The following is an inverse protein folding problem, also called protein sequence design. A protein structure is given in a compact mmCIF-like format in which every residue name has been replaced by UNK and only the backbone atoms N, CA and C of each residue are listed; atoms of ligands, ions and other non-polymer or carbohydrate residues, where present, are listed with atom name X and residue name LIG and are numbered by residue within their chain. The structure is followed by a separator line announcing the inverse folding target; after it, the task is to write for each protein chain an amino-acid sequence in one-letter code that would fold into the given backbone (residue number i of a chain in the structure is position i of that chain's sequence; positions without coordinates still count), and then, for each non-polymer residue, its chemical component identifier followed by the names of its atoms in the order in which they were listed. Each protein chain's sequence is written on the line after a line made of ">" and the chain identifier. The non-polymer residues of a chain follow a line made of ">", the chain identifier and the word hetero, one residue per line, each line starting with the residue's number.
data_IF_133013670507
#
_entry.id   IF_133013670507
#
_cell.length_a   1.000
_cell.length_b   1.000
_cell.length_c   1.000
_cell.angle_alpha   90.00
_cell.angle_beta   90.00
_cell.angle_gamma   90.00
#
_symmetry.space_group_name_H-M   'P 1'
#
loop_
_entity.id
_entity.type
_entity.pdbx_description
1 polymer ?
#
# COMPACT_ATOMS: atom_id res chain seq x y z
N UNK A 1 34.08 -30.34 -32.36
CA UNK A 1 33.62 -28.81 -32.29
C UNK A 1 32.98 -28.80 -30.93
N UNK A 2 33.93 -28.83 -29.58
CA UNK A 2 32.96 -28.07 -28.36
C UNK A 2 32.86 -26.68 -28.47
N UNK A 3 31.53 -26.59 -28.31
CA UNK A 3 30.88 -25.56 -28.59
C UNK A 3 30.93 -24.96 -26.58
N UNK A 4 31.22 -23.39 -26.93
CA UNK A 4 31.56 -22.89 -25.56
C UNK A 4 30.48 -22.35 -25.03
N UNK A 5 29.92 -23.52 -23.98
CA UNK A 5 28.35 -23.50 -23.60
C UNK A 5 28.41 -22.43 -22.56
N UNK A 6 29.61 -22.42 -21.41
CA UNK A 6 29.80 -21.41 -20.17
C UNK A 6 30.10 -20.40 -20.76
N UNK A 7 30.42 -19.68 -21.88
CA UNK A 7 30.35 -18.51 -22.47
C UNK A 7 29.17 -17.91 -22.87
N UNK A 8 28.10 -18.34 -23.42
CA UNK A 8 26.54 -17.97 -23.71
C UNK A 8 25.58 -18.18 -22.29
N UNK A 9 26.01 -19.23 -21.48
CA UNK A 9 25.28 -18.93 -20.58
C UNK A 9 25.57 -17.74 -19.56
N UNK A 10 27.16 -17.27 -19.72
CA UNK A 10 27.65 -16.04 -18.85
C UNK A 10 26.49 -14.93 -19.32
N UNK A 11 26.46 -14.56 -20.94
CA UNK A 11 26.56 -13.74 -21.61
C UNK A 11 25.04 -13.45 -21.32
N UNK A 12 24.22 -14.71 -21.07
CA UNK A 12 22.92 -14.50 -20.98
C UNK A 12 22.10 -14.18 -19.27
N UNK A 13 23.20 -14.47 -18.61
CA UNK A 13 23.37 -14.31 -16.85
C UNK A 13 23.42 -12.66 -17.15
N UNK A 14 24.35 -11.90 -17.79
CA UNK A 14 24.33 -10.76 -17.67
C UNK A 14 23.25 -9.97 -18.49
N UNK A 15 23.07 -10.55 -19.93
CA UNK A 15 21.63 -9.50 -20.22
C UNK A 15 20.56 -9.50 -19.32
N UNK A 16 20.18 -10.81 -18.42
CA UNK A 16 19.22 -10.53 -17.61
C UNK A 16 19.66 -9.48 -16.45
N UNK A 17 20.10 -9.49 -15.88
CA UNK A 17 20.91 -8.52 -14.94
C UNK A 17 20.21 -7.37 -15.41
N UNK A 18 21.20 -6.86 -16.47
CA UNK A 18 20.77 -5.34 -16.90
C UNK A 18 19.60 -5.40 -17.62
N UNK A 19 18.48 -5.86 -17.97
CA UNK A 19 17.41 -6.14 -18.64
C UNK A 19 16.30 -6.26 -17.49
N UNK A 20 16.67 -6.75 -16.40
CA UNK A 20 16.05 -5.99 -14.99
C UNK A 20 16.01 -5.20 -14.16
N UNK A 21 17.48 -4.55 -14.01
CA UNK A 21 17.59 -3.18 -13.72
C UNK A 21 17.14 -2.14 -14.54
N UNK A 22 16.80 -2.14 -15.98
CA UNK A 22 16.27 -1.56 -16.85
C UNK A 22 14.80 -1.19 -16.49
N UNK A 23 14.04 -2.99 -16.12
CA UNK A 23 12.75 -2.53 -16.08
C UNK A 23 12.59 -2.17 -15.00
N UNK A 24 13.03 -2.24 -13.30
CA UNK A 24 13.01 -1.66 -11.83
C UNK A 24 13.13 -0.02 -12.25
N UNK A 25 13.87 0.65 -12.89
CA UNK A 25 14.09 1.48 -13.11
C UNK A 25 13.00 2.27 -13.67
N UNK A 26 12.69 1.75 -14.65
CA UNK A 26 11.48 1.58 -15.52
C UNK A 26 10.16 1.98 -14.56
N UNK A 27 9.96 0.91 -14.11
CA UNK A 27 8.79 0.81 -12.92
C UNK A 27 9.06 2.21 -11.78
N UNK A 28 10.27 1.70 -11.10
CA UNK A 28 10.03 3.28 -10.27
C UNK A 28 9.41 4.71 -10.65
N UNK A 29 10.01 4.91 -11.98
CA UNK A 29 9.81 6.37 -12.61
C UNK A 29 8.35 5.84 -13.03
N UNK A 30 7.67 5.23 -13.42
CA UNK A 30 5.81 4.98 -13.72
C UNK A 30 5.37 5.52 -12.29
N UNK A 31 6.14 4.82 -11.53
CA UNK A 31 5.28 4.87 -10.12
C UNK A 31 5.08 6.42 -9.17
N UNK A 32 6.44 7.21 -9.84
CA UNK A 32 6.67 8.12 -9.00
C UNK A 32 5.49 9.18 -10.36
N UNK A 33 5.69 9.12 -11.94
CA UNK A 33 4.92 9.98 -12.77
C UNK A 33 3.23 9.65 -12.76
N UNK A 34 2.98 8.30 -11.77
CA UNK A 34 1.85 8.44 -12.07
C UNK A 34 1.01 7.67 -10.54
N UNK A 35 1.84 8.54 -9.39
CA UNK A 35 1.21 7.93 -8.02
C UNK A 35 -0.26 8.50 -7.89
N UNK A 36 -1.14 8.75 -8.49
CA UNK A 36 -2.65 9.08 -8.28
C UNK A 36 -3.33 7.65 -8.79
N UNK A 37 -2.53 6.93 -10.26
CA UNK A 37 -2.97 5.79 -10.19
C UNK A 37 -2.73 4.69 -9.09
N UNK A 38 -1.49 4.20 -8.64
CA UNK A 38 -1.44 3.70 -7.31
C UNK A 38 -2.00 3.78 -6.28
N UNK A 39 -2.14 5.20 -5.68
CA UNK A 39 -3.07 5.55 -5.03
C UNK A 39 -4.56 5.24 -4.98
N UNK A 40 -5.09 5.37 -6.41
CA UNK A 40 -6.77 5.23 -6.51
C UNK A 40 -6.35 3.14 -6.46
N UNK A 41 -5.32 2.62 -6.87
CA UNK A 41 -5.57 1.32 -6.98
C UNK A 41 -5.73 0.76 -5.18
N UNK A 42 -4.35 1.39 -4.51
CA UNK A 42 -4.49 1.22 -3.13
C UNK A 42 -5.77 1.23 -2.24
N UNK A 43 -6.80 2.18 -2.79
CA UNK A 43 -7.76 2.62 -2.14
C UNK A 43 -8.98 1.83 -2.19
N UNK A 44 -9.15 1.06 -3.80
CA UNK A 44 -10.02 0.35 -4.27
C UNK A 44 -10.12 -1.15 -3.48
N UNK A 45 -8.98 -1.32 -3.44
CA UNK A 45 -8.32 -2.46 -2.86
C UNK A 45 -8.72 -2.80 -1.16
N UNK A 46 -8.07 -1.39 -0.73
CA UNK A 46 -8.70 -1.39 0.59
C UNK A 46 -10.68 -1.15 1.39
N UNK A 47 -10.86 -0.63 0.06
CA UNK A 47 -12.10 -0.61 0.40
C UNK A 47 -13.33 -1.76 0.07
N UNK A 48 -12.72 -2.72 -1.34
CA UNK A 48 -13.49 -4.20 -1.74
C UNK A 48 -12.71 -4.77 -0.08
N UNK A 49 -11.71 -4.99 0.72
CA UNK A 49 -11.70 -6.17 1.73
C UNK A 49 -11.87 -5.15 3.34
N UNK A 50 -12.11 -4.36 3.35
CA UNK A 50 -13.10 -3.59 4.25
C UNK A 50 -14.51 -3.40 3.96
N UNK A 51 -15.18 -3.59 3.37
CA UNK A 51 -16.48 -4.29 2.79
C UNK A 51 -16.71 -5.55 2.96
N UNK A 52 -15.83 -6.47 2.41
CA UNK A 52 -15.67 -8.00 2.93
C UNK A 52 -16.03 -8.01 4.55
N UNK A 53 -15.08 -7.61 4.91
CA UNK A 53 -14.68 -8.10 6.48
C UNK A 53 -15.94 -7.91 7.33
N UNK A 54 -16.50 -6.28 7.03
CA UNK A 54 -17.82 -5.47 7.21
C UNK A 54 -19.01 -6.57 7.19
N UNK A 55 -18.98 -7.67 5.76
CA UNK A 55 -20.42 -8.36 5.54
C UNK A 55 -20.23 -9.55 5.90
N UNK A 56 -18.44 -10.43 6.33
CA UNK A 56 -18.41 -11.37 6.85
C UNK A 56 -19.56 -11.10 8.65
N UNK A 57 -18.84 -9.80 9.17
CA UNK A 57 -19.69 -9.89 10.42
C UNK A 57 -21.01 -9.63 10.73
N UNK A 58 -21.12 -9.30 9.59
CA UNK A 58 -22.96 -8.99 9.51
C UNK A 58 -23.66 -10.50 9.20
N UNK A 59 -22.80 -11.09 8.47
CA UNK A 59 -23.28 -12.52 8.51
C UNK A 59 -23.61 -13.29 9.80
N UNK A 60 -21.98 -13.10 10.62
CA UNK A 60 -21.84 -13.82 11.62
C UNK A 60 -22.77 -13.57 12.76
N UNK A 61 -23.08 -11.99 12.87
CA UNK A 61 -23.68 -11.11 14.07
C UNK A 61 -24.95 -10.27 13.25
N UNK A 62 -25.98 -11.45 12.95
CA UNK A 62 -26.83 -10.39 11.97
C UNK A 62 -27.79 -9.89 12.95
N UNK A 63 -27.63 -10.00 14.09
CA UNK A 63 -28.42 -8.73 15.11
C UNK A 63 -27.87 -8.21 15.60
N UNK A 64 -26.80 -7.56 15.13
CA UNK A 64 -25.58 -6.88 15.91
C UNK A 64 -26.02 -5.03 15.95
N UNK A 65 -26.30 -4.96 17.08
CA UNK A 65 -27.22 -3.18 16.87
C UNK A 65 -26.52 -2.14 16.31
N UNK A 66 -25.02 -2.48 16.36
CA UNK A 66 -24.13 -1.52 15.63
C UNK A 66 -23.96 -1.42 14.11
N UNK A 67 -23.85 -2.79 14.09
CA UNK A 67 -23.60 -4.10 12.24
C UNK A 67 -21.96 -3.43 11.93
N UNK A 68 -21.01 -3.61 13.32
CA UNK A 68 -19.79 -3.19 13.15
C UNK A 68 -19.22 -4.36 14.23
N UNK A 69 -18.18 -4.00 13.99
CA UNK A 69 -16.87 -4.73 15.71
C UNK A 69 -17.29 -4.08 16.65
N UNK A 70 -17.41 -3.84 17.60
CA UNK A 70 -17.50 -3.34 19.03
C UNK A 70 -16.29 -1.87 19.45
N UNK A 71 -15.76 -2.45 18.95
CA UNK A 71 -14.12 -1.16 19.41
C UNK A 71 -14.04 0.33 18.48
N UNK A 72 -14.09 1.24 18.66
CA UNK A 72 -13.86 2.38 18.31
C UNK A 72 -12.25 2.39 18.68
N UNK A 73 -11.79 3.37 17.13
CA UNK A 73 -11.04 4.15 16.70
C UNK A 73 -10.10 4.33 15.82
N UNK A 74 -9.34 4.24 15.57
CA UNK A 74 -8.64 5.29 13.97
C UNK A 74 -7.18 4.07 13.44
N UNK A 75 -7.14 4.01 12.26
CA UNK A 75 -6.18 3.68 11.73
C UNK A 75 -5.71 4.29 10.57
N UNK A 76 -4.57 4.07 10.32
CA UNK A 76 -4.13 5.41 9.34
C UNK A 76 -2.55 4.02 8.50
N UNK A 77 -2.11 4.43 7.49
CA UNK A 77 -0.53 3.72 6.78
C UNK A 77 0.54 5.02 6.79
N UNK A 78 1.38 4.36 7.45
CA UNK A 78 3.04 4.90 7.22
C UNK A 78 3.53 4.78 6.21
N UNK A 79 4.46 5.63 5.71
CA UNK A 79 5.40 5.01 4.65
C UNK A 79 7.04 6.35 5.12
N UNK A 80 7.90 5.09 4.96
CA UNK A 80 8.84 5.34 5.71
C UNK A 80 10.18 5.55 4.33
N UNK A 81 10.98 6.47 3.88
CA UNK A 81 12.19 6.79 3.11
C UNK A 81 11.33 7.55 1.92
N UNK A 82 10.24 8.17 2.80
CA UNK A 82 9.69 9.08 1.51
C UNK A 82 9.95 10.54 2.20
N UNK A 83 10.71 11.65 1.32
CA UNK A 83 10.74 12.73 1.79
C UNK A 83 9.48 13.32 1.17
N UNK A 84 8.70 14.68 1.70
CA UNK A 84 7.32 15.09 0.82
C UNK A 84 8.41 16.48 0.16
N UNK A 85 9.76 16.71 0.15
CA UNK A 85 9.74 17.95 -1.07
C UNK A 85 10.29 17.08 -1.85
N UNK A 86 10.46 15.89 -2.26
CA UNK A 86 10.83 15.24 -3.52
C UNK A 86 9.47 14.97 -4.53
N UNK A 87 9.80 14.77 -6.33
CA UNK A 87 8.64 14.71 -7.02
C UNK A 87 7.71 13.58 -6.25
N UNK A 88 8.26 12.79 -5.94
CA UNK A 88 7.10 11.67 -5.25
C UNK A 88 6.73 11.85 -3.82
N UNK A 89 7.69 12.40 -2.93
CA UNK A 89 6.90 13.22 -1.53
C UNK A 89 5.87 14.37 -2.25
N UNK A 90 5.65 14.32 -3.33
CA UNK A 90 4.71 15.77 -3.63
C UNK A 90 2.97 15.04 -4.07
N UNK A 91 3.76 14.26 -4.97
CA UNK A 91 2.53 13.66 -5.60
C UNK A 91 1.49 12.62 -4.50
N UNK A 92 2.07 12.13 -3.64
CA UNK A 92 2.04 11.26 -2.19
C UNK A 92 1.02 12.43 -1.30
N UNK A 93 1.71 13.97 -1.33
CA UNK A 93 1.20 14.92 -0.40
C UNK A 93 -0.07 15.64 -1.30
N UNK A 94 -0.45 15.22 -2.46
CA UNK A 94 -2.03 15.40 -2.99
C UNK A 94 -2.16 14.47 -3.27
N UNK A 95 -2.29 13.72 -2.72
CA UNK A 95 -2.92 12.02 -2.29
C UNK A 95 -3.53 12.04 -1.19
N UNK A 96 -3.49 13.00 -0.43
CA UNK A 96 -3.31 12.72 1.16
C UNK A 96 -2.62 12.62 2.30
N UNK A 97 -1.51 12.39 1.87
CA UNK A 97 0.06 12.29 2.59
C UNK A 97 -0.01 13.37 3.61
N UNK A 98 0.78 13.49 4.88
CA UNK A 98 0.86 13.96 5.74
C UNK A 98 2.21 13.57 5.86
N UNK A 99 3.27 15.25 7.09
CA UNK A 99 4.47 14.38 7.99
C UNK A 99 3.34 13.89 8.62
N UNK A 100 4.27 12.94 9.21
CA UNK A 100 4.17 11.59 10.47
C UNK A 100 4.96 12.10 11.52
N UNK A 101 4.39 12.55 12.95
CA UNK A 101 4.97 12.68 14.16
C UNK A 101 6.02 12.11 14.65
N UNK A 102 6.49 10.95 14.12
CA UNK A 102 7.35 9.79 14.43
C UNK A 102 8.29 9.69 13.28
N UNK A 103 8.59 10.45 12.42
CA UNK A 103 9.08 9.71 11.01
C UNK A 103 7.81 9.33 9.87
N UNK A 104 8.67 9.42 8.67
CA UNK A 104 8.01 9.44 7.65
C UNK A 104 6.64 10.33 7.33
N UNK A 105 5.80 9.26 6.09
CA UNK A 105 4.69 10.06 6.00
C UNK A 105 3.22 9.61 6.03
N UNK A 106 2.16 9.74 6.44
CA UNK A 106 1.13 9.14 6.23
C UNK A 106 -0.16 9.46 6.06
N UNK A 107 -0.95 8.41 5.68
CA UNK A 107 -2.48 8.68 4.98
C UNK A 107 -3.63 8.07 5.95
N UNK A 108 -4.36 9.04 6.68
CA UNK A 108 -5.70 8.25 7.61
C UNK A 108 -6.83 8.05 6.69
N UNK A 109 -7.07 6.83 7.96
CA UNK A 109 -8.25 5.95 6.95
C UNK A 109 -8.32 5.88 5.69
N UNK A 110 -7.54 5.25 4.72
CA UNK A 110 -7.18 5.17 3.85
C UNK A 110 -8.67 4.69 2.79
N UNK A 111 -8.92 3.58 3.35
CA UNK A 111 -10.37 2.77 2.96
C UNK A 111 -11.43 3.89 3.09
N UNK A 112 -11.81 5.09 4.00
CA UNK A 112 -12.86 6.13 3.86
C UNK A 112 -14.19 5.63 4.54
N UNK A 113 -13.81 3.97 5.38
CA UNK A 113 -14.87 3.81 6.21
C UNK A 113 -15.28 4.59 7.18
N UNK A 114 -16.37 5.27 6.94
CA UNK A 114 -17.45 6.27 7.87
C UNK A 114 -17.54 5.89 9.25
N UNK A 115 -17.40 4.14 9.56
CA UNK A 115 -18.46 3.79 10.66
C UNK A 115 -17.10 3.66 11.66
N UNK A 116 -17.67 3.45 12.60
CA UNK A 116 -16.60 3.62 14.23
C UNK A 116 -15.68 2.58 14.40
N UNK A 117 -15.86 1.36 13.84
CA UNK A 117 -15.04 0.56 14.09
C UNK A 117 -13.56 0.67 13.69
N UNK A 118 -12.85 0.54 14.83
CA UNK A 118 -11.28 0.04 14.44
C UNK A 118 -10.83 -0.93 13.79
N UNK A 119 -11.24 -2.10 14.02
CA UNK A 119 -11.56 -3.38 13.37
C UNK A 119 -11.53 -3.39 11.54
N UNK A 120 -12.74 -2.63 11.46
CA UNK A 120 -13.03 -2.40 9.99
C UNK A 120 -11.96 -1.27 9.34
N UNK A 121 -11.50 -0.52 10.05
CA UNK A 121 -10.25 0.86 9.69
C UNK A 121 -8.69 0.00 9.40
N UNK A 122 -8.59 -0.98 10.21
CA UNK A 122 -7.45 -1.59 10.41
C UNK A 122 -7.07 -2.26 9.22
N UNK A 123 -8.54 -2.85 8.70
CA UNK A 123 -8.08 -4.05 7.76
C UNK A 123 -8.42 -3.26 6.53
N UNK A 124 -9.14 -2.60 6.33
CA UNK A 124 -8.91 -1.82 5.26
C UNK A 124 -7.20 -0.93 5.25
N UNK A 125 -6.93 -0.01 5.95
CA UNK A 125 -5.74 0.50 6.25
C UNK A 125 -4.12 -0.48 5.85
N UNK A 126 -4.50 -1.77 6.54
CA UNK A 126 -3.70 -2.95 6.22
C UNK A 126 -3.27 -3.40 4.97
N UNK A 127 -4.82 -3.07 4.09
CA UNK A 127 -4.98 -4.05 2.77
C UNK A 127 -4.22 -2.90 1.99
N UNK A 128 -4.73 -1.33 2.15
CA UNK A 128 -3.97 0.07 1.46
C UNK A 128 -2.55 -0.32 1.70
N UNK A 129 -2.09 -0.61 2.99
CA UNK A 129 -0.23 -1.47 2.82
C UNK A 129 0.45 -1.87 2.39
N UNK A 130 -0.88 -2.96 2.34
CA UNK A 130 0.28 -4.27 0.98
C UNK A 130 0.02 -4.01 0.27
N UNK A 131 -1.36 -3.45 -0.51
CA UNK A 131 -1.11 -2.96 -1.93
C UNK A 131 0.55 -1.95 -2.37
N UNK A 132 0.08 -1.15 -1.32
CA UNK A 132 1.72 0.33 -1.23
C UNK A 132 2.90 -0.97 -1.62
N UNK A 133 3.38 -1.52 -0.40
CA UNK A 133 4.33 -3.06 -0.80
C UNK A 133 4.34 -3.18 -2.00
N UNK A 134 3.42 -3.83 -2.48
CA UNK A 134 3.40 -4.58 -3.93
C UNK A 134 4.16 -3.26 -5.08
N UNK A 135 3.89 -2.29 -5.00
CA UNK A 135 4.54 -1.16 -5.45
C UNK A 135 6.30 -0.72 -5.26
N UNK A 136 6.79 -1.56 -3.97
CA UNK A 136 8.11 -1.32 -3.71
C UNK A 136 8.56 -0.03 -2.66
N UNK A 137 7.28 -0.04 -1.58
CA UNK A 137 7.13 1.38 -0.93
C UNK A 137 7.32 0.42 0.83
N UNK A 138 8.01 0.99 1.72
CA UNK A 138 8.05 0.83 2.89
C UNK A 138 7.01 1.17 3.53
N UNK A 139 5.79 0.56 3.83
CA UNK A 139 4.47 0.84 4.33
C UNK A 139 4.00 -0.06 5.48
N UNK A 140 3.33 0.18 6.37
CA UNK A 140 2.60 -0.30 7.52
C UNK A 140 1.46 0.50 7.89
N UNK A 141 0.49 -0.42 8.74
CA UNK A 141 -0.43 -0.03 9.09
C UNK A 141 -0.31 0.55 10.44
N UNK A 142 -0.85 1.64 11.22
CA UNK A 142 -0.67 1.60 12.65
C UNK A 142 -2.26 2.35 13.10
N UNK A 143 -2.61 2.30 13.90
CA UNK A 143 -3.72 2.36 14.72
C UNK A 143 -3.81 2.58 16.23
N UNK A 144 -4.89 2.98 16.43
CA UNK A 144 -5.04 3.69 17.65
C UNK A 144 -6.16 3.64 18.04
N UNK A 145 -6.93 3.23 19.69
CA UNK A 145 -8.37 2.56 20.44
C UNK A 145 -8.61 4.18 20.74
N UNK A 146 -9.73 4.59 20.71
CA UNK A 146 -10.16 6.22 21.11
C UNK A 146 -10.64 6.14 22.41
#
# INVERSE_FOLDING_TARGET
>A
MKTNQQGEKKMETEKLVIDTNIKLITEKEWVINNFDLVHKDCVNYAKTISDMALRDFNEKFPDDVNGEPAYCGFAWVVVFDVKLNTRLGKAMKACGFRKEYGGGISIWNPSDYHGQSMDIKETGARAYAEMLRSYGFNAYMNSRAD
#
